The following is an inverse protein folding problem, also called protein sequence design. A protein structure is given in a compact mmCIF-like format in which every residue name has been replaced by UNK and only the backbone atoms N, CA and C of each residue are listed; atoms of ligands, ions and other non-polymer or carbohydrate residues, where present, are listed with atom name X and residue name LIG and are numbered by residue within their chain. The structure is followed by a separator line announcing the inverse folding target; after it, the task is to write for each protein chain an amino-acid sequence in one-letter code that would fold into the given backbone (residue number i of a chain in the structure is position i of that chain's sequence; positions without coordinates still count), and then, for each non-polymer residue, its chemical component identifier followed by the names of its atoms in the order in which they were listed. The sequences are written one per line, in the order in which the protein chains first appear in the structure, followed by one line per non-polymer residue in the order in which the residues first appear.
data_IF_400968891388
#
_entry.id   IF_400968891388
#
_cell.length_a   1.000
_cell.length_b   1.000
_cell.length_c   1.000
_cell.angle_alpha   90.00
_cell.angle_beta   90.00
_cell.angle_gamma   90.00
#
_symmetry.space_group_name_H-M   'P 1'
#
loop_
_entity.id
_entity.type
_entity.pdbx_description
1 polymer ?
#
# COMPACT_ATOMS: atom_id res chain seq x y z
N UNK A 1 -10.60 3.20 -0.48
CA UNK A 1 -9.38 3.72 0.43
C UNK A 1 -8.09 3.44 0.10
N UNK A 2 -7.00 2.33 -0.37
CA UNK A 2 -6.13 2.27 -0.84
C UNK A 2 -5.78 3.30 -2.01
N UNK A 3 -6.45 3.37 -3.15
CA UNK A 3 -6.86 3.60 -4.09
C UNK A 3 -6.79 4.90 -3.92
N UNK A 4 -7.88 5.36 -3.69
CA UNK A 4 -8.35 6.48 -3.33
C UNK A 4 -7.22 7.38 -2.47
N UNK A 5 -6.63 7.23 -1.05
CA UNK A 5 -5.80 7.78 -0.76
C UNK A 5 -4.57 7.76 -1.62
N UNK A 6 -3.58 6.78 -2.50
CA UNK A 6 -2.85 7.27 -3.56
C UNK A 6 -3.22 7.76 -4.52
N UNK A 7 -4.40 8.15 -4.92
CA UNK A 7 -4.84 9.02 -6.27
C UNK A 7 -4.56 10.98 -5.29
N UNK A 8 -5.37 10.96 -4.17
CA UNK A 8 -5.16 11.80 -3.28
C UNK A 8 -3.53 12.63 -2.92
N UNK A 9 -2.89 11.29 -2.60
CA UNK A 9 -1.37 11.77 -2.85
C UNK A 9 -0.91 12.42 -4.33
N UNK A 10 -1.40 11.54 -5.03
CA UNK A 10 -0.93 11.88 -6.23
C UNK A 10 -1.35 13.70 -7.64
N UNK A 11 -2.61 14.03 -6.59
CA UNK A 11 -3.38 15.34 -6.80
C UNK A 11 -2.46 16.15 -6.22
N UNK A 12 -1.95 15.63 -4.97
CA UNK A 12 -1.54 16.77 -3.97
C UNK A 12 -0.16 16.69 -4.58
N UNK A 13 0.49 15.81 -5.15
CA UNK A 13 1.83 16.11 -6.18
C UNK A 13 1.72 16.75 -7.36
N UNK A 14 1.06 17.53 -7.73
CA UNK A 14 0.49 18.03 -8.65
C UNK A 14 -0.21 17.60 -10.10
N UNK A 15 -0.37 16.19 -9.69
CA UNK A 15 -1.46 14.91 -10.84
C UNK A 15 -2.66 15.85 -11.19
N UNK A 16 -2.89 15.42 -12.40
CA UNK A 16 -4.90 16.05 -12.76
C UNK A 16 -5.29 14.46 -11.80
N UNK A 17 -6.69 14.70 -11.57
CA UNK A 17 -7.39 13.58 -10.56
C UNK A 17 -7.41 13.19 -11.55
N UNK A 18 -8.01 12.80 -12.81
CA UNK A 18 -8.55 11.86 -13.91
C UNK A 18 -7.13 10.93 -13.94
N UNK A 19 -5.48 11.49 -14.18
CA UNK A 19 -4.75 10.52 -14.40
C UNK A 19 -4.16 10.02 -13.21
N UNK A 20 -4.52 10.45 -11.72
CA UNK A 20 -4.28 10.14 -10.51
C UNK A 20 -4.93 9.38 -10.35
N UNK A 21 -6.37 8.75 -10.46
CA UNK A 21 -7.04 8.30 -10.27
C UNK A 21 -6.87 6.81 -11.20
N UNK A 22 -6.55 7.09 -12.49
CA UNK A 22 -6.12 5.87 -13.46
C UNK A 22 -4.86 5.27 -12.79
N UNK A 23 -3.51 6.04 -12.73
CA UNK A 23 -2.71 5.47 -12.38
C UNK A 23 -2.70 4.47 -10.72
N UNK A 24 -3.29 5.06 -9.52
CA UNK A 24 -3.54 4.28 -8.75
C UNK A 24 -4.21 3.27 -8.53
N UNK A 25 -5.44 3.36 -9.71
CA UNK A 25 -6.09 1.92 -9.99
C UNK A 25 -5.01 0.96 -10.43
N UNK A 26 -4.23 1.06 -11.29
CA UNK A 26 -3.06 0.30 -12.10
C UNK A 26 -2.46 -0.22 -11.32
N UNK A 27 -1.51 0.74 -10.37
CA UNK A 27 -0.48 0.53 -9.72
C UNK A 27 -0.90 -0.84 -8.66
N UNK A 28 -2.40 -0.26 -7.99
CA UNK A 28 -3.02 -1.13 -6.67
C UNK A 28 -3.18 -2.72 -7.17
N UNK A 29 -4.07 -2.83 -8.66
CA UNK A 29 -4.05 -4.05 -9.26
C UNK A 29 -3.07 -4.58 -9.96
N UNK A 30 -2.08 -3.77 -10.55
CA UNK A 30 -1.09 -4.46 -11.00
C UNK A 30 -0.21 -4.72 -10.01
N UNK A 31 0.37 -4.28 -8.77
CA UNK A 31 0.74 -4.91 -7.83
C UNK A 31 0.19 -6.13 -6.61
N UNK A 32 -1.05 -6.63 -6.91
CA UNK A 32 -2.00 -7.40 -6.04
C UNK A 32 -1.81 -8.67 -7.27
N UNK A 33 -1.39 -8.04 -8.63
CA UNK A 33 -1.76 -9.05 -9.85
C UNK A 33 -0.07 -9.57 -9.81
N UNK A 34 0.70 -8.87 -9.59
CA UNK A 34 2.14 -9.40 -9.77
C UNK A 34 2.32 -10.40 -8.62
N UNK A 35 2.02 -10.08 -6.87
CA UNK A 35 2.26 -10.47 -5.63
C UNK A 35 1.56 -12.07 -6.43
N UNK A 36 0.22 -11.89 -6.69
CA UNK A 36 -0.98 -13.32 -7.06
C UNK A 36 0.28 -14.23 -7.86
N UNK A 37 0.97 -13.86 -9.19
CA UNK A 37 1.53 -15.08 -10.19
C UNK A 37 3.08 -14.99 -9.87
N UNK A 38 3.47 -14.24 -9.04
CA UNK A 38 5.02 -14.37 -8.51
C UNK A 38 5.66 -15.58 -7.98
N UNK A 39 6.35 -16.50 -8.44
CA UNK A 39 6.74 -17.45 -7.42
C UNK A 39 8.33 -16.96 -6.12
N UNK A 40 8.16 -15.84 -6.75
CA UNK A 40 9.28 -15.39 -5.56
C UNK A 40 8.67 -14.89 -4.08
N UNK A 41 9.15 -14.46 -3.08
CA UNK A 41 8.57 -13.67 -1.56
C UNK A 41 7.83 -12.38 -1.70
N UNK A 42 6.91 -11.74 -1.40
CA UNK A 42 6.45 -10.37 -1.48
C UNK A 42 7.46 -9.44 -0.88
N UNK A 43 8.93 -9.96 -0.19
CA UNK A 43 10.06 -9.04 0.42
C UNK A 43 10.56 -8.78 -1.25
N UNK A 44 11.20 -10.21 -2.00
CA UNK A 44 12.16 -10.21 -2.87
C UNK A 44 11.41 -9.26 -4.02
N UNK A 45 9.92 -9.04 -4.38
CA UNK A 45 9.25 -8.15 -5.08
C UNK A 45 9.94 -6.84 -4.83
N UNK A 46 9.10 -6.53 -3.57
CA UNK A 46 9.32 -5.14 -3.33
C UNK A 46 10.96 -4.45 -3.28
N UNK A 47 12.45 -5.64 -2.77
CA UNK A 47 13.39 -5.42 -3.12
C UNK A 47 13.61 -4.96 -4.33
N UNK A 48 13.19 -5.84 -5.74
CA UNK A 48 13.07 -5.27 -6.71
C UNK A 48 13.16 -3.86 -7.82
N UNK A 49 11.98 -3.64 -6.62
CA UNK A 49 11.30 -2.10 -7.38
C UNK A 49 12.24 -0.79 -6.14
N UNK A 50 13.14 -1.57 -5.30
CA UNK A 50 13.58 -0.20 -4.52
C UNK A 50 15.19 -0.52 -4.40
N UNK A 51 15.68 0.64 -5.37
CA UNK A 51 17.07 1.34 -5.81
C UNK A 51 17.64 1.77 -4.41
N UNK A 52 18.71 1.77 -3.47
CA UNK A 52 19.56 2.51 -3.10
C UNK A 52 19.33 3.81 -3.04
N UNK A 53 18.68 4.88 -2.24
CA UNK A 53 18.61 5.93 -2.03
C UNK A 53 17.65 6.45 -3.18
N UNK A 54 16.83 5.96 -3.95
CA UNK A 54 15.40 5.94 -4.62
C UNK A 54 14.21 6.31 -4.43
N UNK A 55 13.44 6.85 -5.22
CA UNK A 55 12.33 7.48 -4.62
C UNK A 55 11.44 6.19 -3.88
N UNK A 56 11.24 5.24 -4.58
CA UNK A 56 10.57 4.01 -3.70
C UNK A 56 11.31 3.64 -2.41
N UNK A 57 12.67 3.81 -2.06
CA UNK A 57 13.38 3.77 -0.85
C UNK A 57 12.51 5.19 0.09
N UNK A 58 12.92 5.96 -0.37
CA UNK A 58 12.33 7.21 0.68
C UNK A 58 10.68 7.12 0.77
N UNK A 59 9.66 6.65 0.01
CA UNK A 59 8.72 6.50 0.12
C UNK A 59 8.31 5.58 1.07
N UNK A 60 9.19 4.12 1.14
CA UNK A 60 8.86 3.31 2.27
C UNK A 60 9.52 3.27 3.55
N UNK A 61 11.08 4.45 3.55
CA UNK A 61 11.07 5.04 4.96
C UNK A 61 9.90 5.73 5.79
N UNK A 62 8.88 6.24 5.22
CA UNK A 62 8.07 7.30 5.46
C UNK A 62 6.82 6.07 5.54
N UNK A 63 6.78 5.05 4.92
CA UNK A 63 5.43 4.18 4.97
C UNK A 63 5.50 3.47 6.66
N UNK A 64 6.79 2.75 6.54
CA UNK A 64 7.30 1.85 7.51
C UNK A 64 8.11 2.39 8.41
N UNK A 65 7.83 3.85 8.94
CA UNK A 65 8.19 4.42 10.22
C UNK A 65 7.37 4.25 11.25
N UNK A 66 7.60 4.96 12.51
CA UNK A 66 6.68 4.66 13.56
C UNK A 66 5.20 5.30 13.35
N UNK A 67 4.27 4.23 13.68
CA UNK A 67 3.15 4.62 13.88
C UNK A 67 2.61 4.15 12.36
N UNK A 68 3.25 3.89 11.19
CA UNK A 68 2.98 3.53 9.81
C UNK A 68 2.27 2.66 9.83
N UNK A 69 2.81 2.02 8.40
CA UNK A 69 2.01 1.06 7.75
C UNK A 69 1.52 -0.37 8.55
N UNK A 70 2.78 -0.88 8.88
CA UNK A 70 2.64 -2.10 9.75
C UNK A 70 1.92 -1.78 10.89
N UNK A 71 2.29 -0.88 11.31
CA UNK A 71 1.42 -0.61 12.78
C UNK A 71 -0.28 -0.31 12.56
N UNK A 72 -0.25 0.47 11.73
CA UNK A 72 -1.64 0.50 10.82
C UNK A 72 -2.77 -0.68 10.52
N UNK A 73 -2.02 -1.37 9.73
CA UNK A 73 -2.20 -2.59 9.74
C UNK A 73 -2.97 -3.38 10.71
N UNK A 74 -2.21 -3.51 11.71
CA UNK A 74 -2.01 -4.27 13.01
C UNK A 74 -2.83 -3.98 13.62
N UNK A 75 -3.14 -2.65 13.86
CA UNK A 75 -4.33 -2.33 14.82
C UNK A 75 -5.67 -2.66 14.51
N UNK A 76 -5.83 -2.00 12.44
CA UNK A 76 -7.47 -2.33 11.88
C UNK A 76 -7.37 -3.33 12.02
N UNK A 77 -6.48 -5.01 11.60
CA UNK A 77 -6.81 -6.16 11.95
C UNK A 77 -7.09 -6.76 13.35
N UNK A 78 -6.35 -6.14 14.16
CA UNK A 78 -7.07 -6.38 15.97
C UNK A 78 -8.50 -5.97 16.14
N UNK A 79 -8.90 -4.35 15.05
CA UNK A 79 -10.12 -4.26 15.52
C UNK A 79 -11.40 -4.99 14.58
N UNK A 80 -10.68 -5.44 13.70
CA UNK A 80 -12.13 -6.07 12.67
C UNK A 80 -11.65 -7.56 13.50
N UNK A 81 -10.70 -8.58 13.73
CA UNK A 81 -10.54 -9.23 14.49
C UNK A 81 -11.91 -9.40 15.47
N UNK A 82 -11.73 -8.46 16.83
CA UNK A 82 -12.30 -8.18 18.19
C UNK A 82 -14.05 -7.86 17.83
N UNK A 83 -14.34 -7.33 16.61
CA UNK A 83 -15.43 -6.94 16.16
C UNK A 83 -16.15 -8.40 15.68
N UNK A 84 -15.51 -9.04 14.95
CA UNK A 84 -15.95 -10.66 14.19
C UNK A 84 -16.03 -11.25 15.47
N UNK A 85 -15.74 -11.41 16.18
CA UNK A 85 -16.01 -12.18 17.69
C UNK A 85 -17.09 -11.91 17.98
N UNK A 86 -17.02 -10.90 18.61
CA UNK A 86 -19.21 -9.73 19.34
C UNK A 86 -19.79 -10.25 18.43
N UNK A 87 -19.58 -10.17 17.22
CA UNK A 87 -20.87 -10.80 15.70
C UNK A 87 -20.85 -12.13 16.14
N UNK A 88 -20.12 -13.24 16.37
CA UNK A 88 -20.23 -14.81 16.32
C UNK A 88 -20.76 -15.32 17.71
N UNK A 89 -20.56 -14.65 18.58
CA UNK A 89 -21.66 -14.64 20.01
C UNK A 89 -22.99 -14.23 19.97
#
# INVERSE_FOLDING_TARGET
HLTECLAEAGIAAGLDERLALRLARQTIAGAGALVAAAPEEPSTLRENVTSPGGTTEAALKVLMGEGGLADLMRRAVAAATKRGRELAG
#
